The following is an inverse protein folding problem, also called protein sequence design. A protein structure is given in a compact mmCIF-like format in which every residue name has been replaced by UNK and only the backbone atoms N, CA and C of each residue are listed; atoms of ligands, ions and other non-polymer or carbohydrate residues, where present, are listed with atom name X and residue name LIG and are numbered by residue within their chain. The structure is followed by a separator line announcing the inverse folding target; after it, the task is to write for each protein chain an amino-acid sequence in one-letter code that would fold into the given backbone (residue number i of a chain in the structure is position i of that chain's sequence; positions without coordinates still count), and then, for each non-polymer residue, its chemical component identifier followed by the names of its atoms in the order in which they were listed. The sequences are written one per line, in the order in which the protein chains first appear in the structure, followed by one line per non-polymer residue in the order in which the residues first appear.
data_IF_672920159420
#
_entry.id   IF_672920159420
#
_cell.length_a   1.000
_cell.length_b   1.000
_cell.length_c   1.000
_cell.angle_alpha   90.00
_cell.angle_beta   90.00
_cell.angle_gamma   90.00
#
_symmetry.space_group_name_H-M   'P 1'
#
loop_
_entity.id
_entity.type
_entity.pdbx_description
1 polymer ?
#
# COMPACT_ATOMS: atom_id res chain seq x y z
N UNK A 1 -31.29 26.77 -8.18
CA UNK A 1 -31.20 26.50 -7.01
C UNK A 1 -29.58 27.42 -6.46
N UNK A 2 -29.44 28.46 -5.80
CA UNK A 2 -28.10 28.42 -5.32
C UNK A 2 -27.37 27.33 -4.74
N UNK A 3 -26.43 27.43 -5.44
CA UNK A 3 -25.26 26.75 -5.04
C UNK A 3 -24.30 26.86 -3.54
N UNK A 4 -24.80 26.31 -2.38
CA UNK A 4 -24.38 26.11 -1.34
C UNK A 4 -22.98 26.19 -1.33
N UNK A 5 -22.63 27.26 -0.55
CA UNK A 5 -20.70 27.32 -0.27
C UNK A 5 -20.42 26.43 0.61
N UNK A 6 -19.71 25.33 0.35
CA UNK A 6 -18.68 24.27 1.24
C UNK A 6 -18.42 24.33 2.49
N UNK A 7 -18.63 25.75 3.15
CA UNK A 7 -18.12 26.39 4.10
C UNK A 7 -18.93 27.80 4.90
N UNK A 8 -19.93 26.84 4.95
CA UNK A 8 -20.76 27.46 5.89
C UNK A 8 -20.96 27.12 7.12
N UNK A 9 -20.42 28.02 8.10
CA UNK A 9 -20.37 27.97 9.70
C UNK A 9 -21.35 28.36 10.11
N UNK A 10 -22.21 27.74 11.00
CA UNK A 10 -23.17 28.56 11.94
C UNK A 10 -22.45 29.17 12.68
N UNK A 11 -22.48 30.62 12.35
CA UNK A 11 -21.94 31.74 13.31
C UNK A 11 -23.11 32.28 14.09
N UNK A 12 -22.97 32.25 15.55
CA UNK A 12 -23.65 32.02 16.49
C UNK A 12 -22.66 33.89 17.76
N UNK A 13 -23.57 34.97 18.32
CA UNK A 13 -22.72 35.35 19.20
C UNK A 13 -23.12 35.07 21.03
N UNK A 14 -22.16 34.54 21.13
CA UNK A 14 -22.56 34.29 23.04
C UNK A 14 -22.02 34.92 23.66
N UNK A 15 -22.56 35.67 24.61
CA UNK A 15 -21.66 36.77 25.71
C UNK A 15 -20.81 37.88 25.02
N UNK A 16 -21.17 38.07 23.69
CA UNK A 16 -20.02 39.39 23.29
C UNK A 16 -18.84 38.67 22.13
N UNK A 17 -18.98 37.39 21.93
CA UNK A 17 -18.10 36.30 21.36
C UNK A 17 -18.43 36.01 20.19
N UNK A 18 -17.60 36.22 18.99
CA UNK A 18 -18.28 35.03 18.10
C UNK A 18 -18.31 33.68 17.68
N UNK A 19 -19.00 32.80 18.55
CA UNK A 19 -18.64 31.22 18.26
C UNK A 19 -19.37 30.62 16.10
N UNK A 20 -18.16 29.75 16.11
CA UNK A 20 -18.58 29.58 14.82
C UNK A 20 -18.02 27.94 15.18
N UNK A 21 -19.11 27.51 14.91
CA UNK A 21 -19.68 25.56 14.93
C UNK A 21 -19.25 25.48 13.14
N UNK A 22 -18.08 24.45 13.07
CA UNK A 22 -18.13 23.87 11.61
C UNK A 22 -19.09 23.12 11.61
N UNK A 23 -20.44 23.25 10.26
CA UNK A 23 -21.20 21.57 10.25
C UNK A 23 -20.58 20.47 9.89
N UNK A 24 -21.19 19.46 10.33
CA UNK A 24 -20.59 18.00 10.03
C UNK A 24 -20.35 18.29 8.31
N UNK A 25 -19.82 17.05 7.72
CA UNK A 25 -20.00 16.64 6.36
C UNK A 25 -21.69 16.41 6.08
N UNK A 26 -21.84 17.03 4.80
CA UNK A 26 -23.49 16.77 4.42
C UNK A 26 -23.27 16.47 2.71
N UNK A 27 -24.03 15.37 2.63
CA UNK A 27 -24.45 14.94 1.27
C UNK A 27 -24.63 15.61 -0.01
N UNK A 28 -24.97 16.91 0.33
CA UNK A 28 -25.06 18.24 -0.77
C UNK A 28 -23.48 18.26 -1.42
N UNK A 29 -22.72 17.78 -0.79
CA UNK A 29 -21.41 18.25 -1.30
C UNK A 29 -20.54 17.26 -2.20
N UNK A 30 -21.68 16.10 -2.41
CA UNK A 30 -21.48 15.42 -3.34
C UNK A 30 -22.52 15.28 -4.29
N UNK A 31 -22.39 14.27 -5.67
CA UNK A 31 -23.53 14.22 -6.32
C UNK A 31 -24.57 13.35 -5.91
N UNK A 32 -25.37 13.51 -6.38
CA UNK A 32 -26.81 12.61 -5.92
C UNK A 32 -26.93 11.09 -5.04
N UNK A 33 -25.79 10.59 -5.83
CA UNK A 33 -25.64 9.28 -5.78
C UNK A 33 -24.15 8.79 -4.49
N UNK A 34 -23.57 9.66 -3.97
CA UNK A 34 -22.49 9.72 -3.01
C UNK A 34 -21.40 9.57 -3.75
N UNK A 35 -21.04 9.40 -5.37
CA UNK A 35 -19.97 8.23 -5.52
C UNK A 35 -18.61 9.44 -5.98
N UNK A 36 -19.08 11.29 -6.06
CA UNK A 36 -18.06 11.98 -6.68
C UNK A 36 -18.67 13.27 -5.80
N UNK A 37 -17.20 13.80 -6.19
CA UNK A 37 -16.86 15.52 -5.30
C UNK A 37 -18.03 16.12 -5.92
N UNK A 38 -18.58 16.76 -4.74
CA UNK A 38 -19.67 17.77 -5.71
C UNK A 38 -19.31 18.77 -6.77
N UNK A 39 -17.33 18.83 -7.25
CA UNK A 39 -17.06 19.19 -8.62
C UNK A 39 -17.57 18.31 -10.18
N UNK A 40 -18.00 17.78 -9.68
CA UNK A 40 -18.63 16.13 -10.78
C UNK A 40 -17.13 14.80 -10.52
N UNK A 41 -16.13 15.18 -10.28
CA UNK A 41 -14.76 14.73 -10.12
C UNK A 41 -15.28 13.59 -9.43
N UNK A 42 -14.80 12.31 -10.28
CA UNK A 42 -14.84 10.76 -9.35
C UNK A 42 -13.90 10.91 -8.47
N UNK A 43 -14.47 10.46 -7.16
CA UNK A 43 -13.83 9.60 -6.15
C UNK A 43 -12.06 8.94 -6.23
N UNK A 44 -11.37 9.44 -5.50
CA UNK A 44 -10.14 8.67 -6.74
C UNK A 44 -10.00 7.36 -6.33
N UNK A 45 -9.88 6.13 -7.10
CA UNK A 45 -9.03 5.06 -6.82
C UNK A 45 -7.92 4.75 -6.38
N UNK A 46 -7.92 4.26 -4.88
CA UNK A 46 -6.22 3.77 -4.68
C UNK A 46 -5.83 2.53 -4.66
N UNK A 47 -4.37 2.06 -4.59
CA UNK A 47 -4.10 0.84 -4.34
C UNK A 47 -2.90 1.16 -3.41
N UNK A 48 -3.15 -0.41 -2.66
CA UNK A 48 -2.09 -0.59 -1.31
C UNK A 48 -1.61 -1.78 -1.68
N UNK A 49 -0.55 -1.95 -0.91
CA UNK A 49 0.37 -3.75 -0.27
C UNK A 49 0.36 -3.57 1.44
N UNK A 50 -0.10 -4.40 1.64
CA UNK A 50 0.50 -4.69 2.95
C UNK A 50 1.06 -6.00 3.17
N UNK A 51 2.43 -6.02 3.84
CA UNK A 51 3.45 -7.29 4.03
C UNK A 51 3.68 -7.66 4.76
N UNK A 52 4.18 -9.04 5.24
CA UNK A 52 4.17 -9.27 6.81
C UNK A 52 5.58 -10.55 6.26
N UNK A 53 6.66 -11.12 7.09
CA UNK A 53 7.46 -11.67 6.86
C UNK A 53 7.45 -13.19 7.55
N UNK A 54 8.11 -14.40 7.11
CA UNK A 54 8.35 -15.21 7.52
C UNK A 54 6.83 -16.33 7.71
N UNK A 55 5.72 -15.95 6.57
CA UNK A 55 4.87 -16.35 6.12
C UNK A 55 4.09 -17.14 7.08
N UNK A 56 2.83 -18.65 7.10
CA UNK A 56 2.11 -19.12 8.26
C UNK A 56 2.04 -20.41 8.23
N UNK A 57 1.67 -21.35 9.18
CA UNK A 57 1.58 -22.69 9.23
C UNK A 57 0.26 -23.07 8.50
N UNK A 58 0.49 -23.67 6.96
CA UNK A 58 -0.72 -24.45 6.59
C UNK A 58 -1.42 -24.81 6.93
N UNK A 59 -1.27 -25.99 7.88
CA UNK A 59 -2.32 -26.77 9.19
C UNK A 59 -3.41 -25.80 10.01
N UNK A 60 -3.16 -24.59 10.33
CA UNK A 60 -3.68 -23.86 11.36
C UNK A 60 -4.19 -22.24 10.55
N UNK A 61 -3.77 -22.35 9.47
CA UNK A 61 -4.20 -21.09 8.75
C UNK A 61 -5.26 -20.96 7.23
N UNK A 62 -5.06 -22.80 6.82
CA UNK A 62 -6.10 -22.19 5.43
C UNK A 62 -7.68 -22.89 5.49
N UNK A 63 -8.07 -22.39 5.32
CA UNK A 63 -9.96 -22.72 5.41
C UNK A 63 -9.67 -24.03 5.48
N UNK A 64 -11.14 -24.48 5.50
CA UNK A 64 -11.31 -26.28 5.33
C UNK A 64 -12.47 -25.56 3.95
N UNK A 65 -12.97 -24.84 3.97
CA UNK A 65 -13.90 -24.38 3.03
C UNK A 65 -13.49 -23.48 1.75
N UNK A 66 -14.51 -23.30 0.95
CA UNK A 66 -13.98 -22.54 0.06
C UNK A 66 -15.31 -21.57 -0.41
N UNK A 67 -14.83 -20.26 -0.87
CA UNK A 67 -16.00 -19.14 -0.97
C UNK A 67 -16.83 -18.27 0.03
N UNK A 68 -17.41 -18.27 -0.06
CA UNK A 68 -18.15 -16.88 1.31
C UNK A 68 -18.31 -17.47 2.62
N UNK A 69 -18.12 -17.16 3.55
CA UNK A 69 -18.79 -17.50 5.24
C UNK A 69 -17.37 -18.79 5.42
N UNK A 70 -16.19 -18.53 4.39
CA UNK A 70 -15.41 -19.79 5.34
C UNK A 70 -14.67 -19.64 6.36
N UNK A 71 -14.62 -20.57 7.19
CA UNK A 71 -13.72 -20.86 8.61
C UNK A 71 -12.61 -20.03 8.88
N UNK A 72 -11.94 -19.51 9.88
CA UNK A 72 -10.96 -18.75 10.55
C UNK A 72 -10.35 -20.09 11.34
N UNK A 73 -9.21 -20.19 10.64
CA UNK A 73 -8.61 -21.47 11.82
C UNK A 73 -7.67 -20.37 12.17
N UNK A 74 -6.77 -21.08 13.77
CA UNK A 74 -6.66 -20.22 14.60
C UNK A 74 -5.65 -19.23 14.48
N UNK A 75 -4.55 -19.24 12.90
CA UNK A 75 -3.73 -18.33 13.27
C UNK A 75 -4.14 -17.42 12.15
N UNK A 76 -5.46 -17.30 11.73
CA UNK A 76 -5.96 -15.79 11.14
C UNK A 76 -7.60 -15.71 11.83
N UNK A 77 -7.98 -16.22 13.16
CA UNK A 77 -9.13 -15.59 13.84
C UNK A 77 -8.96 -14.82 14.09
N UNK A 78 -8.04 -13.54 14.53
CA UNK A 78 -7.99 -12.14 14.33
C UNK A 78 -8.59 -11.67 13.45
N UNK A 79 -8.88 -11.71 11.97
CA UNK A 79 -9.66 -11.51 10.67
C UNK A 79 -11.03 -11.37 11.03
N UNK A 80 -11.82 -11.89 12.02
CA UNK A 80 -13.11 -12.43 12.30
C UNK A 80 -14.27 -10.52 12.20
N UNK A 81 -13.37 -10.31 12.95
CA UNK A 81 -14.28 -8.48 12.37
C UNK A 81 -14.41 -7.89 11.03
N UNK A 82 -13.20 -8.17 10.36
CA UNK A 82 -12.66 -7.72 9.16
C UNK A 82 -12.96 -8.85 8.07
N UNK A 83 -13.88 -9.75 7.95
CA UNK A 83 -13.80 -11.27 7.33
C UNK A 83 -15.03 -10.48 6.04
N UNK A 84 -15.61 -10.32 6.30
CA UNK A 84 -16.33 -9.79 5.12
C UNK A 84 -15.99 -8.72 4.27
N UNK A 85 -14.78 -7.62 4.69
CA UNK A 85 -14.09 -6.76 3.88
C UNK A 85 -12.79 -7.65 2.81
N UNK A 86 -12.58 -8.83 3.45
CA UNK A 86 -11.20 -9.02 2.55
C UNK A 86 -11.44 -10.44 2.00
N UNK A 87 -10.27 -10.70 1.15
CA UNK A 87 -10.75 -12.18 0.41
C UNK A 87 -8.92 -13.07 0.74
N UNK A 88 -9.48 -14.37 1.06
CA UNK A 88 -8.19 -15.24 1.24
C UNK A 88 -7.94 -16.17 -0.05
N UNK A 89 -6.68 -16.14 -0.62
CA UNK A 89 -5.91 -16.61 -1.33
C UNK A 89 -4.94 -17.67 -1.08
N UNK A 90 -5.13 -19.21 -1.02
CA UNK A 90 -4.29 -20.49 -0.61
C UNK A 90 -4.33 -21.19 -2.14
N UNK A 91 -3.60 -21.93 -2.18
CA UNK A 91 -2.84 -22.77 -3.30
C UNK A 91 -2.58 -22.08 -4.41
N UNK A 92 -2.24 -21.02 -4.22
CA UNK A 92 -1.28 -20.15 -5.39
C UNK A 92 -0.03 -20.58 -5.93
N UNK A 93 0.63 -20.77 -6.55
CA UNK A 93 2.01 -21.00 -6.23
C UNK A 93 3.01 -20.14 -7.17
N UNK A 94 4.28 -19.71 -6.73
CA UNK A 94 5.43 -18.81 -7.11
C UNK A 94 6.14 -20.05 -8.02
N UNK A 95 6.77 -19.98 -9.32
CA UNK A 95 7.66 -20.64 -9.76
C UNK A 95 8.78 -20.05 -10.16
N UNK A 96 9.77 -20.83 -9.40
CA UNK A 96 10.97 -20.41 -9.82
C UNK A 96 11.90 -21.13 -11.22
N UNK A 97 11.11 -21.68 -12.02
CA UNK A 97 11.48 -22.35 -13.30
C UNK A 97 13.05 -22.86 -13.32
N UNK A 98 13.95 -21.79 -13.76
CA UNK A 98 15.58 -22.37 -13.66
C UNK A 98 16.20 -22.22 -12.53
N UNK A 99 15.41 -20.67 -11.67
CA UNK A 99 16.31 -19.76 -10.72
C UNK A 99 16.66 -20.60 -9.23
N UNK A 100 17.45 -20.72 -8.52
CA UNK A 100 17.56 -20.75 -7.10
C UNK A 100 16.42 -20.60 -6.53
N UNK A 101 16.34 -21.01 -5.41
CA UNK A 101 15.34 -20.99 -4.30
C UNK A 101 16.51 -19.75 -3.16
N UNK A 102 16.27 -18.94 -3.44
CA UNK A 102 17.15 -17.62 -2.68
C UNK A 102 15.98 -17.21 -1.56
N UNK A 103 16.22 -18.01 -0.45
CA UNK A 103 15.61 -17.96 0.86
C UNK A 103 14.98 -16.51 1.18
N UNK A 104 14.04 -16.59 2.17
CA UNK A 104 13.30 -14.83 2.07
C UNK A 104 13.43 -13.98 1.11
N UNK A 105 13.64 -14.53 0.11
CA UNK A 105 13.85 -13.66 -1.64
C UNK A 105 12.75 -13.93 -2.46
N UNK A 106 13.17 -15.26 -2.59
CA UNK A 106 12.39 -15.62 -4.20
C UNK A 106 10.86 -14.96 -4.37
N UNK A 107 10.52 -15.39 -3.02
CA UNK A 107 8.61 -15.54 -2.94
C UNK A 107 7.95 -14.33 -3.27
N UNK A 108 8.29 -13.45 -2.04
CA UNK A 108 7.75 -11.96 -2.58
C UNK A 108 8.34 -10.98 -3.53
N UNK A 109 9.66 -11.10 -4.22
CA UNK A 109 10.07 -10.47 -5.17
C UNK A 109 9.17 -11.18 -6.32
N UNK A 110 8.88 -12.67 -6.96
CA UNK A 110 7.81 -12.88 -7.55
C UNK A 110 6.34 -12.66 -7.41
N UNK A 111 6.05 -12.59 -6.81
CA UNK A 111 4.86 -12.25 -6.29
C UNK A 111 4.38 -10.50 -6.24
N UNK A 112 5.77 -9.75 -6.17
CA UNK A 112 5.72 -8.71 -6.82
C UNK A 112 6.34 -7.69 -8.19
N UNK A 113 7.07 -8.51 -8.51
CA UNK A 113 7.50 -8.39 -10.02
C UNK A 113 6.69 -9.36 -11.17
N UNK A 114 6.47 -10.48 -10.70
CA UNK A 114 6.41 -11.64 -11.54
C UNK A 114 7.61 -12.63 -12.25
N UNK A 115 8.60 -12.03 -11.97
CA UNK A 115 10.23 -12.37 -12.35
C UNK A 115 10.89 -13.14 -11.16
N UNK A 116 11.42 -14.61 -11.33
CA UNK A 116 12.19 -15.49 -10.97
C UNK A 116 13.56 -14.67 -10.85
N UNK A 117 14.06 -14.09 -9.48
CA UNK A 117 15.02 -13.69 -9.09
C UNK A 117 15.99 -14.87 -9.30
N UNK A 118 17.13 -14.28 -9.99
CA UNK A 118 18.22 -15.45 -10.18
C UNK A 118 19.96 -15.12 -9.02
N UNK A 119 20.14 -14.08 -8.28
CA UNK A 119 20.96 -13.58 -7.19
C UNK A 119 19.24 -12.46 -5.95
N UNK A 120 20.73 -12.41 -5.21
CA UNK A 120 20.09 -12.29 -4.16
C UNK A 120 19.86 -10.36 -4.37
N UNK A 121 20.97 -10.14 -5.43
CA UNK A 121 21.72 -8.42 -5.73
C UNK A 121 20.89 -8.17 -6.77
N UNK A 122 20.44 -8.88 -7.37
CA UNK A 122 19.69 -8.80 -8.74
C UNK A 122 18.33 -8.94 -8.04
N UNK A 123 17.36 -7.48 -8.53
CA UNK A 123 15.98 -7.81 -8.40
C UNK A 123 15.26 -7.21 -9.78
N UNK A 124 14.76 -8.27 -10.09
CA UNK A 124 14.10 -8.52 -11.90
C UNK A 124 12.90 -7.50 -11.66
N UNK A 125 12.87 -6.50 -12.84
CA UNK A 125 11.72 -5.97 -13.41
C UNK A 125 11.42 -4.32 -12.16
N UNK A 126 10.26 -4.73 -12.17
CA UNK A 126 9.80 -3.32 -11.01
C UNK A 126 8.71 -3.97 -10.20
N UNK A 127 7.97 -3.61 -9.01
CA UNK A 127 7.31 -3.90 -8.31
C UNK A 127 6.09 -3.70 -8.82
N UNK A 128 4.64 -3.99 -8.66
CA UNK A 128 3.59 -3.87 -9.15
C UNK A 128 3.03 -2.29 -8.31
N UNK A 129 3.73 -1.82 -7.13
CA UNK A 129 3.11 -0.12 -6.81
C UNK A 129 3.96 0.27 -7.57
N UNK A 130 4.80 0.12 -8.12
CA UNK A 130 5.80 1.25 -8.83
C UNK A 130 5.02 1.34 -10.17
N UNK A 131 4.72 -0.12 -10.98
CA UNK A 131 3.85 -0.18 -12.33
C UNK A 131 2.71 0.99 -12.10
N UNK A 132 1.81 0.40 -10.82
CA UNK A 132 0.66 1.32 -10.92
C UNK A 132 0.78 2.75 -10.54
N UNK A 133 1.91 2.95 -9.13
CA UNK A 133 1.75 4.76 -9.26
C UNK A 133 2.36 5.03 -10.51
N UNK A 134 2.89 4.52 -11.63
CA UNK A 134 3.05 5.85 -12.88
C UNK A 134 1.91 5.36 -13.33
N UNK A 135 0.72 4.93 -12.98
CA UNK A 135 -0.43 4.81 -13.69
C UNK A 135 -1.88 6.05 -12.93
N UNK A 136 -1.85 5.86 -11.51
CA UNK A 136 -2.03 6.75 -10.96
C UNK A 136 -1.96 7.49 -10.09
N UNK A 137 -0.74 7.46 -9.47
CA UNK A 137 -0.17 8.33 -8.88
C UNK A 137 0.64 9.77 -8.72
N UNK A 138 0.51 9.88 -10.55
CA UNK A 138 0.90 11.43 -11.36
C UNK A 138 0.31 12.53 -11.19
N UNK A 139 -1.14 11.83 -10.28
CA UNK A 139 -1.77 13.10 -10.08
C UNK A 139 -1.50 13.67 -8.53
N UNK A 140 -1.28 13.21 -7.73
CA UNK A 140 -0.80 13.72 -6.39
C UNK A 140 0.54 13.88 -5.85
N UNK A 141 0.94 14.53 -4.79
CA UNK A 141 2.21 15.27 -4.38
C UNK A 141 3.23 13.95 -4.23
N UNK A 142 2.80 12.67 -3.58
CA UNK A 142 3.45 12.10 -3.20
C UNK A 142 3.09 10.61 -4.64
N UNK A 143 3.87 10.23 -5.52
CA UNK A 143 3.28 9.19 -6.36
C UNK A 143 3.13 8.19 -5.76
N UNK A 144 3.86 7.61 -4.59
CA UNK A 144 3.95 6.44 -3.60
C UNK A 144 4.17 6.62 -2.49
N UNK A 145 3.70 6.07 -1.05
CA UNK A 145 4.22 6.57 0.06
C UNK A 145 4.60 4.87 0.00
N UNK A 146 6.15 4.97 0.93
CA UNK A 146 6.16 3.44 1.90
C UNK A 146 6.38 3.58 3.37
N UNK A 147 5.95 2.88 4.26
CA UNK A 147 6.03 2.81 5.81
C UNK A 147 6.70 1.39 5.95
N UNK A 148 7.22 1.19 7.42
CA UNK A 148 7.34 0.37 7.57
C UNK A 148 7.02 0.37 9.36
N UNK A 149 6.92 -0.83 9.58
CA UNK A 149 6.99 -0.58 11.35
C UNK A 149 7.94 -1.30 12.40
N UNK A 150 9.34 -1.79 11.41
CA UNK A 150 10.38 -2.34 12.33
C UNK A 150 11.22 -1.15 12.43
N UNK A 151 11.44 -0.33 11.75
CA UNK A 151 12.39 1.17 11.85
C UNK A 151 13.59 1.01 11.49
N UNK A 152 13.94 -0.18 10.88
CA UNK A 152 14.53 -0.21 9.36
C UNK A 152 14.13 -0.04 7.97
N UNK A 153 15.16 0.81 7.27
CA UNK A 153 14.84 1.92 6.48
C UNK A 153 14.78 0.72 5.06
N UNK A 154 15.42 -0.40 5.30
CA UNK A 154 15.80 -1.65 4.01
C UNK A 154 14.46 -2.68 4.14
N UNK A 155 13.47 -2.88 5.33
CA UNK A 155 12.40 -3.57 5.42
C UNK A 155 11.60 -2.86 4.12
N UNK A 156 11.37 -3.06 3.01
CA UNK A 156 10.88 -2.57 2.23
C UNK A 156 10.87 -3.61 1.29
N UNK A 157 9.39 -4.12 0.08
CA UNK A 157 9.61 -5.20 -0.48
C UNK A 157 8.84 -4.30 -2.14
N UNK A 158 9.05 -2.44 -1.98
CA UNK A 158 8.82 -1.86 -3.33
C UNK A 158 10.08 -1.71 -4.10
N UNK A 159 10.75 -1.70 -4.94
CA UNK A 159 11.82 -1.34 -5.81
C UNK A 159 11.55 -1.20 -7.50
N UNK A 160 12.10 0.04 -7.97
CA UNK A 160 12.31 0.13 -9.17
C UNK A 160 13.37 -0.61 -10.00
N UNK A 161 13.32 -0.87 -11.15
CA UNK A 161 14.58 -1.36 -11.49
C UNK A 161 15.46 -1.37 -11.70
N UNK A 162 16.23 -2.58 -11.53
CA UNK A 162 18.40 -2.25 -10.91
C UNK A 162 18.37 -2.58 -9.70
N UNK A 163 17.53 -2.67 -8.41
CA UNK A 163 17.87 -2.26 -7.27
C UNK A 163 17.17 -1.44 -6.53
N UNK A 164 17.24 -0.35 -7.24
CA UNK A 164 16.87 0.61 -6.78
C UNK A 164 15.43 0.58 -5.74
N UNK A 165 15.78 0.26 -4.15
CA UNK A 165 14.48 0.13 -3.13
C UNK A 165 13.72 1.53 -2.53
N UNK A 166 12.32 1.57 -3.59
CA UNK A 166 11.79 2.34 -2.05
C UNK A 166 11.69 2.98 -1.19
N UNK A 167 12.69 3.26 -0.30
CA UNK A 167 13.03 3.65 1.24
C UNK A 167 11.94 3.69 1.66
N UNK A 168 11.47 3.10 3.16
CA UNK A 168 10.28 3.70 3.75
C UNK A 168 10.37 4.62 4.84
N UNK A 169 9.33 5.12 4.92
CA UNK A 169 9.03 6.18 6.73
C UNK A 169 9.15 4.83 7.47
N UNK A 170 10.22 5.25 8.88
CA UNK A 170 10.49 4.13 9.55
C UNK A 170 10.05 4.95 10.58
N UNK A 171 9.57 6.13 11.06
CA UNK A 171 9.50 6.87 12.26
C UNK A 171 8.05 7.69 12.12
N UNK A 172 7.30 7.42 12.93
CA UNK A 172 6.08 8.16 12.78
C UNK A 172 6.17 9.82 12.87
N UNK A 173 6.76 10.02 14.06
CA UNK A 173 6.68 11.55 13.84
C UNK A 173 7.66 12.28 12.71
N UNK A 174 8.62 11.34 11.96
CA UNK A 174 9.35 11.90 10.74
C UNK A 174 8.13 11.59 9.56
N UNK A 175 7.45 10.77 9.65
CA UNK A 175 6.82 10.49 8.24
C UNK A 175 5.52 11.68 8.87
N UNK A 176 5.01 12.06 9.69
CA UNK A 176 4.10 13.08 10.10
C UNK A 176 4.73 14.58 9.96
N UNK A 177 6.01 14.52 9.81
CA UNK A 177 6.86 15.81 9.32
C UNK A 177 6.63 15.75 7.98
N UNK A 178 7.15 15.00 7.04
CA UNK A 178 6.96 15.24 5.89
C UNK A 178 4.92 15.00 5.24
N UNK A 179 4.43 14.33 5.59
CA UNK A 179 3.11 14.83 5.15
C UNK A 179 2.34 15.96 5.12
N UNK A 180 2.64 16.21 6.65
CA UNK A 180 1.91 17.78 7.25
C UNK A 180 2.62 18.92 7.63
N UNK A 181 4.05 18.69 7.47
CA UNK A 181 5.56 20.06 7.57
C UNK A 181 4.80 21.14 7.09
N UNK A 182 5.48 21.98 6.80
CA UNK A 182 5.67 22.93 6.41
C UNK A 182 5.37 23.28 4.62
N UNK A 183 5.60 21.96 3.59
CA UNK A 183 4.85 22.20 2.05
C UNK A 183 3.39 21.75 2.31
N UNK A 184 3.08 21.35 3.39
CA UNK A 184 1.38 20.74 2.99
C UNK A 184 1.00 21.92 2.93
N UNK A 185 -0.29 21.45 1.97
CA UNK A 185 -1.23 22.12 1.74
C UNK A 185 -2.50 21.63 1.89
N UNK A 186 -2.97 22.29 2.77
CA UNK A 186 -4.59 21.60 3.12
C UNK A 186 -5.66 22.43 2.05
N UNK A 187 -5.98 20.90 1.46
CA UNK A 187 -7.27 21.62 0.57
C UNK A 187 -8.36 21.77 0.61
N UNK A 188 -8.40 22.10 1.87
CA UNK A 188 -9.83 22.71 2.39
C UNK A 188 -9.73 24.28 3.21
N UNK A 189 -8.09 24.48 2.76
CA UNK A 189 -7.69 25.98 3.34
C UNK A 189 -8.78 27.12 2.40
N UNK A 190 -9.13 28.44 2.94
CA UNK A 190 -9.61 29.37 2.41
C UNK A 190 -8.71 29.81 1.25
N UNK A 191 -7.43 30.07 1.82
CA UNK A 191 -6.81 30.81 0.87
C UNK A 191 -5.71 29.85 0.43
N UNK A 192 -5.19 30.09 -0.87
CA UNK A 192 -3.68 29.22 -1.94
C UNK A 192 -3.02 30.29 -1.65
N UNK A 193 -1.63 29.88 -1.07
CA UNK A 193 -0.07 30.63 -2.12
C UNK A 193 0.59 29.31 -2.56
N UNK A 194 1.21 29.65 -3.45
CA UNK A 194 1.99 29.18 -4.03
C UNK A 194 3.61 29.28 -3.28
N UNK A 195 3.83 27.69 -3.06
CA UNK A 195 5.39 27.99 -2.62
C UNK A 195 6.47 28.53 -3.82
N UNK A 196 7.07 29.80 -2.92
CA UNK A 196 7.94 30.73 -3.86
C UNK A 196 9.24 29.84 -4.42
N UNK A 197 9.59 28.63 -3.46
CA UNK A 197 10.80 27.64 -3.52
C UNK A 197 10.39 26.60 -4.56
N UNK A 198 9.43 26.51 -4.82
CA UNK A 198 8.63 25.73 -6.06
C UNK A 198 8.75 26.40 -7.14
N UNK A 199 8.25 27.58 -7.54
CA UNK A 199 8.41 28.46 -8.62
C UNK A 199 9.47 28.53 -8.92
N UNK A 200 10.36 28.95 -8.25
CA UNK A 200 12.15 29.00 -8.31
C UNK A 200 12.65 27.25 -9.23
N UNK A 201 12.30 26.12 -8.29
CA UNK A 201 12.86 24.97 -8.61
C UNK A 201 12.13 24.34 -10.30
N UNK A 202 11.25 24.72 -10.45
CA UNK A 202 10.31 24.77 -11.56
C UNK A 202 11.17 25.52 -12.53
N UNK A 203 11.01 26.63 -12.54
CA UNK A 203 12.05 27.42 -13.71
C UNK A 203 12.94 27.18 -13.61
N UNK A 204 14.34 26.66 -13.22
CA UNK A 204 15.49 26.02 -13.15
C UNK A 204 14.71 24.58 -13.75
N UNK A 205 14.02 23.98 -13.60
CA UNK A 205 14.09 22.36 -14.38
C UNK A 205 13.67 23.26 -15.89
N UNK A 206 13.01 24.00 -15.92
CA UNK A 206 12.30 24.02 -17.50
C UNK A 206 13.53 24.75 -18.27
N UNK A 207 14.34 25.58 -17.85
CA UNK A 207 15.64 25.52 -18.37
C UNK A 207 16.41 24.63 -18.91
N UNK A 208 16.38 23.64 -18.26
CA UNK A 208 17.06 22.29 -18.36
C UNK A 208 16.43 21.44 -19.10
N UNK A 209 15.22 21.35 -19.09
CA UNK A 209 14.36 20.50 -20.36
C UNK A 209 14.48 21.30 -21.59
N UNK A 210 14.51 22.24 -21.75
CA UNK A 210 14.88 23.22 -22.78
C UNK A 210 16.34 22.86 -23.67
N UNK A 211 16.87 22.44 -22.71
CA UNK A 211 18.34 22.48 -23.37
C UNK A 211 18.33 21.14 -23.72
N UNK A 212 18.07 19.99 -23.10
CA UNK A 212 17.54 18.81 -23.17
C UNK A 212 16.84 18.36 -24.19
N UNK A 213 15.88 19.10 -24.95
CA UNK A 213 14.89 19.12 -26.35
C UNK A 213 16.19 19.63 -27.36
N UNK A 214 17.26 20.41 -27.18
CA UNK A 214 17.80 21.19 -28.14
C UNK A 214 18.91 19.81 -28.51
N UNK A 215 19.48 19.32 -27.28
CA UNK A 215 20.18 17.88 -27.45
C UNK A 215 19.53 17.05 -28.36
N UNK A 216 18.24 16.46 -27.74
CA UNK A 216 18.12 15.21 -28.18
C UNK A 216 17.65 15.59 -29.74
N UNK A 217 17.68 16.74 -30.59
CA UNK A 217 17.40 16.68 -32.10
C UNK A 217 19.03 16.65 -32.64
N UNK A 218 20.00 16.73 -31.91
CA UNK A 218 21.79 16.75 -32.65
C UNK A 218 22.12 14.73 -32.40
N UNK A 219 21.35 13.90 -31.46
CA UNK A 219 21.49 12.72 -31.09
C UNK A 219 21.04 11.72 -31.83
N UNK A 220 21.80 10.76 -32.04
CA UNK A 220 21.18 9.34 -32.86
C UNK A 220 20.32 8.44 -32.41
N UNK A 221 19.58 7.77 -32.87
CA UNK A 221 18.58 6.73 -32.19
C UNK A 221 18.32 6.52 -30.92
N UNK A 222 19.69 5.37 -31.33
CA UNK A 222 20.37 4.46 -29.87
C UNK A 222 20.48 5.62 -28.54
N UNK A 223 21.34 6.95 -28.59
CA UNK A 223 21.41 7.54 -27.27
C UNK A 223 19.81 8.65 -27.24
N UNK A 224 19.07 8.34 -28.34
CA UNK A 224 17.55 9.00 -28.27
C UNK A 224 17.47 8.43 -27.18
N UNK A 225 17.13 7.37 -27.23
CA UNK A 225 16.02 6.21 -26.25
C UNK A 225 16.91 6.40 -24.92
N UNK A 226 18.22 6.07 -24.58
CA UNK A 226 19.29 6.47 -22.91
C UNK A 226 18.64 7.85 -22.58
N UNK A 227 18.64 8.76 -23.59
CA UNK A 227 18.17 10.04 -23.44
C UNK A 227 16.47 10.17 -22.80
N UNK A 228 15.81 9.64 -23.32
CA UNK A 228 14.22 9.34 -23.54
C UNK A 228 14.24 9.07 -21.69
N UNK A 229 14.66 8.03 -21.52
CA UNK A 229 14.31 7.88 -19.65
C UNK A 229 14.27 8.41 -18.84
N UNK A 230 15.99 9.47 -19.11
CA UNK A 230 16.26 10.09 -18.30
C UNK A 230 15.32 11.57 -18.13
N UNK A 231 14.85 12.17 -19.35
CA UNK A 231 13.58 12.97 -19.87
C UNK A 231 12.69 12.56 -19.31
N UNK A 232 11.56 11.91 -19.20
CA UNK A 232 10.66 10.70 -18.80
C UNK A 232 10.70 11.51 -16.63
N UNK A 233 12.05 11.08 -16.84
CA UNK A 233 12.06 11.24 -15.12
C UNK A 233 12.19 13.04 -14.62
N UNK A 234 12.57 14.07 -15.27
CA UNK A 234 12.61 15.32 -15.00
C UNK A 234 11.33 15.79 -15.51
N UNK A 235 10.24 15.12 -16.66
CA UNK A 235 9.12 15.81 -16.90
C UNK A 235 8.12 14.87 -16.09
N UNK A 236 8.55 13.97 -15.31
CA UNK A 236 7.41 13.76 -14.20
C UNK A 236 8.00 14.50 -12.93
N UNK A 237 9.24 15.25 -12.91
CA UNK A 237 9.44 16.05 -12.08
C UNK A 237 9.02 17.56 -12.38
N UNK A 238 8.33 17.84 -13.12
CA UNK A 238 8.14 19.17 -13.67
C UNK A 238 6.58 19.30 -13.09
N UNK A 239 5.70 17.98 -13.74
CA UNK A 239 4.72 17.88 -12.94
C UNK A 239 4.11 17.81 -11.69
N UNK A 240 5.11 17.13 -11.52
CA UNK A 240 5.42 17.18 -9.35
C UNK A 240 5.39 18.86 -9.16
N UNK A 241 5.87 19.73 -9.36
CA UNK A 241 6.24 20.70 -9.28
C UNK A 241 4.40 21.53 -9.65
N UNK A 242 4.18 21.62 -11.08
CA UNK A 242 3.02 22.24 -11.18
C UNK A 242 2.10 21.87 -10.45
N UNK A 243 1.56 20.43 -9.81
CA UNK A 243 1.00 20.02 -8.42
C UNK A 243 1.28 20.94 -7.77
N UNK A 244 1.98 21.36 -7.18
CA UNK A 244 2.38 22.14 -6.07
C UNK A 244 2.16 23.30 -6.23
N UNK A 245 2.15 24.10 -7.53
CA UNK A 245 1.80 25.59 -7.53
C UNK A 245 0.28 25.17 -7.80
N UNK A 246 -0.70 24.55 -7.77
CA UNK A 246 -2.18 24.33 -8.16
C UNK A 246 -2.66 24.21 -7.04
N UNK A 247 -3.78 24.90 -7.14
CA UNK A 247 -5.05 24.70 -5.53
C UNK A 247 -5.66 23.38 -5.90
N UNK A 248 -5.14 22.63 -4.03
CA UNK A 248 -5.16 20.81 -4.07
C UNK A 248 -6.73 21.20 -4.21
N UNK A 249 -7.44 20.16 -4.83
CA UNK A 249 -8.96 20.00 -4.81
C UNK A 249 -9.31 19.49 -3.67
N UNK A 250 -10.29 20.56 -3.10
CA UNK A 250 -11.08 20.16 -1.74
C UNK A 250 -11.44 19.12 -1.23
N UNK A 251 -10.73 18.60 0.00
CA UNK A 251 -11.13 16.72 0.44
C UNK A 251 -11.60 16.68 1.68
N UNK A 252 -13.09 16.46 1.92
CA UNK A 252 -13.87 16.77 3.26
C UNK A 252 -13.72 15.60 4.27
N UNK A 253 -12.67 14.63 3.57
CA UNK A 253 -11.90 13.62 4.64
C UNK A 253 -10.94 13.73 5.32
N UNK A 254 -9.91 14.86 4.52
CA UNK A 254 -9.05 15.89 5.03
C UNK A 254 -8.50 16.62 6.45
N UNK A 255 -7.95 15.89 6.97
CA UNK A 255 -7.30 16.78 8.13
C UNK A 255 -6.16 16.44 8.92
N UNK A 256 -5.38 17.50 9.75
CA UNK A 256 -4.43 17.59 10.29
C UNK A 256 -4.48 16.85 10.94
N UNK A 257 -3.90 15.60 11.28
CA UNK A 257 -3.67 14.77 12.99
C UNK A 257 -3.26 16.02 13.96
N UNK A 258 -3.30 15.24 15.08
CA UNK A 258 -2.13 15.70 15.99
C UNK A 258 -0.60 14.33 15.76
N UNK A 259 0.17 15.48 15.88
CA UNK A 259 1.82 15.20 15.99
C UNK A 259 1.75 13.74 16.96
N UNK A 260 2.09 12.77 16.30
CA UNK A 260 2.44 11.24 17.16
C UNK A 260 3.84 11.86 17.64
N UNK A 261 3.71 10.89 19.09
CA UNK A 261 5.26 10.76 19.87
C UNK A 261 6.25 10.67 19.19
N UNK A 262 7.17 10.50 19.51
CA UNK A 262 8.41 9.98 18.96
C UNK A 262 8.88 8.79 19.82
N UNK A 263 8.67 7.44 18.81
CA UNK A 263 8.87 6.53 19.53
C UNK A 263 10.53 5.89 19.55
N UNK A 264 10.64 5.49 20.72
CA UNK A 264 11.92 4.66 20.91
C UNK A 264 12.28 3.40 19.73
N UNK A 265 13.41 3.76 19.65
CA UNK A 265 14.12 2.39 18.22
C UNK A 265 13.81 0.94 19.27
N UNK A 266 13.44 0.23 18.64
CA UNK A 266 13.56 -1.41 18.83
C UNK A 266 12.49 -2.26 18.21
N UNK A 267 12.65 -3.57 18.40
CA UNK A 267 11.98 -4.37 17.74
C UNK A 267 11.32 -5.48 19.14
N UNK A 268 10.75 -5.07 20.13
CA UNK A 268 9.60 -5.28 21.01
C UNK A 268 8.45 -5.57 19.91
N UNK A 269 7.88 -6.28 20.12
CA UNK A 269 6.79 -7.11 19.32
C UNK A 269 5.58 -6.32 19.71
N UNK A 270 5.66 -5.65 20.63
CA UNK A 270 4.87 -4.42 21.18
C UNK A 270 5.08 -3.43 20.75
N UNK A 271 6.18 -2.58 20.78
CA UNK A 271 6.22 -1.37 20.29
C UNK A 271 6.02 -1.64 18.03
N UNK A 272 6.89 -2.41 17.77
CA UNK A 272 6.56 -2.62 16.96
C UNK A 272 5.09 -2.73 15.93
N UNK A 273 4.10 -3.09 16.77
CA UNK A 273 2.57 -2.96 16.72
C UNK A 273 2.20 -1.87 16.51
N UNK A 274 3.00 -1.22 17.98
CA UNK A 274 2.26 0.49 17.63
C UNK A 274 2.61 1.17 16.71
N UNK A 275 3.43 1.34 16.74
CA UNK A 275 4.74 2.20 15.51
C UNK A 275 3.89 1.62 13.92
N UNK A 276 2.98 0.30 13.69
CA UNK A 276 2.49 0.02 12.54
C UNK A 276 1.11 0.76 12.85
N UNK A 277 0.37 0.40 14.19
CA UNK A 277 -0.68 1.88 13.76
C UNK A 277 -0.51 3.24 13.63
N UNK A 278 0.82 3.82 14.33
CA UNK A 278 0.50 5.50 14.16
C UNK A 278 1.24 5.43 12.68
N UNK A 279 1.71 4.58 12.08
CA UNK A 279 1.72 4.54 10.49
C UNK A 279 0.80 4.07 9.72
N UNK A 280 -0.29 3.21 10.14
CA UNK A 280 -1.25 3.42 9.60
C UNK A 280 -1.85 4.59 9.28
N UNK A 281 -2.62 4.80 11.12
CA UNK A 281 -3.17 6.40 10.73
C UNK A 281 -2.79 7.68 9.82
N UNK A 282 -1.60 7.38 9.75
CA UNK A 282 -0.79 9.07 9.19
C UNK A 282 -1.09 8.43 7.79
N UNK A 283 -0.91 6.93 7.17
CA UNK A 283 -1.08 6.55 6.06
C UNK A 283 -2.29 7.04 5.53
N UNK A 284 -3.45 6.57 6.15
CA UNK A 284 -5.01 6.72 5.77
C UNK A 284 -5.29 8.29 5.81
N UNK A 285 -4.69 9.04 6.69
CA UNK A 285 -4.78 10.73 6.40
C UNK A 285 -4.46 11.06 5.16
N UNK A 286 -3.21 10.54 4.82
CA UNK A 286 -2.33 11.05 3.22
C UNK A 286 -2.83 10.30 2.37
N UNK A 287 -3.58 9.20 2.37
CA UNK A 287 -5.03 8.81 1.45
C UNK A 287 -6.07 9.37 1.00
N UNK A 288 -6.52 10.10 2.60
CA UNK A 288 -7.78 10.68 2.47
C UNK A 288 -7.41 12.21 1.83
N UNK A 289 -6.47 12.81 2.04
CA UNK A 289 -6.14 14.07 1.88
C UNK A 289 -5.85 13.75 0.65
N UNK A 290 -5.72 12.99 -0.12
CA UNK A 290 -5.18 12.97 -1.88
C UNK A 290 -3.86 13.06 -2.14
N UNK A 291 -3.00 13.02 -0.98
CA UNK A 291 -1.58 13.15 -0.99
C UNK A 291 -0.87 12.08 -2.07
N UNK A 292 -1.35 10.94 -1.59
CA UNK A 292 -0.56 9.97 -2.57
C UNK A 292 -2.30 8.58 -3.05
N UNK A 293 -1.98 7.58 -3.49
CA UNK A 293 -3.45 7.03 -3.96
C UNK A 293 -2.53 5.48 -4.59
N UNK A 294 -1.31 5.71 -4.19
CA UNK A 294 -0.03 4.06 -3.77
C UNK A 294 0.31 4.02 -2.55
N UNK A 295 0.25 3.13 -1.88
CA UNK A 295 0.94 2.83 -0.71
C UNK A 295 1.45 1.63 -0.29
N UNK A 296 2.35 1.51 0.46
CA UNK A 296 3.01 0.63 1.09
C UNK A 296 3.52 0.22 2.42
N UNK A 297 2.63 -0.86 3.04
CA UNK A 297 2.95 -0.91 4.59
C UNK A 297 3.67 -2.47 4.84
N UNK A 298 4.60 -2.22 5.63
CA UNK A 298 5.52 -2.83 6.30
C UNK A 298 5.34 -3.34 7.79
N UNK A 299 4.75 -4.47 7.84
CA UNK A 299 4.68 -4.76 9.07
C UNK A 299 6.01 -5.78 9.59
N UNK A 300 6.35 -6.94 9.10
CA UNK A 300 7.40 -7.31 9.09
C UNK A 300 8.24 -7.56 8.21
N UNK A 301 9.51 -7.83 8.61
CA UNK A 301 10.57 -8.89 7.23
C UNK A 301 11.13 -9.87 7.02
N UNK A 302 11.00 -10.06 5.45
CA UNK A 302 11.68 -12.08 6.04
C UNK A 302 12.94 -12.20 6.13
N UNK A 303 12.97 -10.87 7.19
CA UNK A 303 14.51 -11.33 8.20
C UNK A 303 14.24 -10.74 9.69
N UNK A 304 12.80 -11.27 9.75
CA UNK A 304 12.27 -10.31 11.66
C UNK A 304 13.01 -10.48 12.05
N UNK A 305 13.52 -9.68 12.86
CA UNK A 305 14.38 -9.95 14.08
C UNK A 305 13.13 -9.51 15.30
N UNK A 306 11.78 -9.20 15.24
CA UNK A 306 11.20 -8.86 15.91
C UNK A 306 11.39 -9.84 17.48
N UNK A 307 11.11 -9.54 18.76
CA UNK A 307 11.04 -10.37 19.84
C UNK A 307 9.90 -10.62 20.64
N UNK A 308 9.13 -11.26 20.77
CA UNK A 308 8.17 -11.49 21.55
C UNK A 308 8.84 -11.43 23.23
N UNK A 309 8.03 -10.82 23.69
CA UNK A 309 7.55 -10.55 25.48
C UNK A 309 7.91 -11.96 26.13
N UNK A 310 8.91 -11.99 27.11
CA UNK A 310 9.44 -13.60 27.60
C UNK A 310 9.87 -14.72 27.05
N UNK A 311 10.43 -14.21 25.49
CA UNK A 311 10.54 -15.27 24.83
C UNK A 311 12.07 -14.62 23.91
N UNK A 312 13.89 -15.42 24.22
CA UNK A 312 15.12 -14.62 24.00
C UNK A 312 15.32 -15.02 22.51
N UNK A 313 14.60 -15.51 21.92
CA UNK A 313 14.82 -15.61 20.28
C UNK A 313 13.82 -14.90 19.49
N UNK A 314 14.63 -14.22 18.47
CA UNK A 314 14.14 -13.38 17.51
C UNK A 314 12.76 -14.06 16.52
N UNK A 315 11.83 -13.66 15.76
CA UNK A 315 11.17 -14.68 14.97
C UNK A 315 12.04 -15.44 13.96
N UNK A 316 12.40 -14.70 13.40
CA UNK A 316 13.33 -15.63 12.43
C UNK A 316 14.13 -16.49 12.73
N UNK A 317 14.76 -16.67 13.76
CA UNK A 317 15.79 -17.71 14.03
C UNK A 317 14.51 -18.82 14.73
N UNK A 318 13.47 -18.25 15.36
CA UNK A 318 12.39 -19.36 15.92
C UNK A 318 12.06 -20.11 15.01
N UNK A 319 11.62 -19.53 13.85
CA UNK A 319 11.34 -20.45 12.50
C UNK A 319 12.35 -21.45 12.38
N UNK A 320 13.37 -21.23 12.41
CA UNK A 320 14.63 -22.60 11.91
C UNK A 320 14.72 -23.24 13.08
N UNK A 321 14.91 -22.84 14.82
CA UNK A 321 15.23 -23.45 15.83
C UNK A 321 13.94 -24.05 16.79
N UNK A 322 12.86 -23.54 17.05
CA UNK A 322 11.38 -24.29 17.03
C UNK A 322 11.14 -25.51 16.49
N UNK A 323 10.74 -26.69 17.05
CA UNK A 323 10.29 -27.77 16.92
C UNK A 323 8.75 -27.40 16.82
N UNK A 324 8.39 -28.17 15.41
CA UNK A 324 6.73 -27.78 15.14
C UNK A 324 6.09 -28.75 16.29
N UNK A 325 5.13 -28.10 16.67
CA UNK A 325 4.39 -29.19 17.95
C UNK A 325 3.51 -30.08 17.32
N UNK A 326 3.21 -31.46 17.53
CA UNK A 326 3.01 -32.32 16.94
C UNK A 326 1.10 -32.24 16.72
N UNK A 327 0.89 -32.11 17.93
CA UNK A 327 -0.78 -32.01 18.67
C UNK A 327 -1.45 -30.59 18.09
N UNK A 328 -0.31 -29.77 18.05
CA UNK A 328 -0.96 -27.83 17.97
C UNK A 328 -0.75 -27.66 16.22
N UNK A 329 0.24 -28.89 15.60
CA UNK A 329 0.51 -28.80 14.25
C UNK A 329 1.08 -27.14 13.58
N UNK A 330 2.02 -26.67 14.61
CA UNK A 330 2.68 -25.74 14.30
C UNK A 330 3.75 -25.38 15.21
N UNK A 331 5.04 -24.38 14.82
CA UNK A 331 5.88 -23.70 15.57
C UNK A 331 4.99 -23.00 17.04
N UNK A 332 4.95 -23.10 17.92
CA UNK A 332 3.68 -22.52 18.78
C UNK A 332 4.37 -20.67 19.35
N UNK A 333 5.44 -20.45 18.97
CA UNK A 333 6.09 -18.82 19.18
C UNK A 333 6.22 -18.28 17.86
N UNK A 334 6.65 -19.10 16.74
CA UNK A 334 6.43 -18.99 15.69
C UNK A 334 4.74 -18.12 15.04
N UNK A 335 3.80 -19.41 15.48
CA UNK A 335 2.70 -18.73 15.16
C UNK A 335 1.99 -17.56 16.08
N UNK A 336 2.53 -17.30 17.19
CA UNK A 336 2.52 -16.37 18.09
C UNK A 336 2.75 -14.87 17.03
N UNK A 337 3.95 -14.96 16.52
CA UNK A 337 4.24 -13.77 15.52
C UNK A 337 3.16 -13.42 14.57
N UNK A 338 3.09 -14.81 13.80
CA UNK A 338 1.95 -14.94 12.60
C UNK A 338 0.81 -14.34 13.11
N UNK A 339 0.35 -14.56 13.93
CA UNK A 339 -1.06 -14.22 14.89
C UNK A 339 -1.00 -12.65 15.46
N UNK A 340 0.14 -12.39 15.45
CA UNK A 340 -0.15 -10.72 16.17
C UNK A 340 0.71 -10.06 14.88
N UNK A 341 0.89 -10.34 13.46
CA UNK A 341 0.90 -9.59 11.91
C UNK A 341 -0.63 -9.92 11.89
N UNK A 342 -1.22 -10.67 12.20
CA UNK A 342 -2.92 -10.96 11.44
C UNK A 342 -3.23 -10.18 12.31
N UNK A 343 -3.24 -9.78 13.53
CA UNK A 343 -4.07 -8.89 14.65
C UNK A 343 -3.67 -7.34 13.74
N UNK A 344 -2.71 -7.06 12.99
CA UNK A 344 -2.14 -5.50 12.93
C UNK A 344 -2.83 -5.51 11.55
N UNK A 345 -2.91 -6.47 10.37
CA UNK A 345 -3.92 -6.62 9.50
C UNK A 345 -5.74 -6.41 9.40
N UNK A 346 -5.89 -6.94 10.72
CA UNK A 346 -6.98 -6.61 11.02
C UNK A 346 -7.49 -5.19 11.55
N UNK A 347 -6.31 -4.68 12.08
CA UNK A 347 -6.33 -3.38 12.74
C UNK A 347 -6.54 -2.41 11.05
N UNK A 348 -5.22 -2.64 10.52
CA UNK A 348 -5.31 -2.21 9.40
C UNK A 348 -6.93 -1.90 8.36
N UNK A 349 -6.98 -2.96 8.09
CA UNK A 349 -8.53 -3.16 7.22
C UNK A 349 -9.06 -2.62 8.05
N UNK A 350 -9.85 -2.74 9.26
CA UNK A 350 -10.86 -1.86 9.89
C UNK A 350 -10.30 -0.67 10.01
N UNK A 351 -9.53 0.28 10.61
CA UNK A 351 -9.05 1.40 10.23
C UNK A 351 -9.43 2.02 8.70
N UNK A 352 -9.03 1.26 7.38
CA UNK A 352 -9.36 1.82 6.28
C UNK A 352 -11.53 1.56 6.07
N UNK A 353 -12.03 0.66 6.91
CA UNK A 353 -13.15 0.37 6.48
C UNK A 353 -14.16 1.34 7.56
N UNK A 354 -13.65 2.07 8.44
CA UNK A 354 -14.19 3.08 9.55
C UNK A 354 -14.07 4.35 8.99
N UNK A 355 -12.98 4.82 8.27
CA UNK A 355 -12.20 6.08 7.89
C UNK A 355 -14.18 6.39 6.40
N UNK A 356 -14.61 7.07 6.69
CA UNK A 356 -15.91 7.38 6.28
C UNK A 356 -15.10 8.63 4.66
N UNK A 357 -15.68 8.01 3.68
CA UNK A 357 -14.94 8.38 2.16
C UNK A 357 -16.58 8.87 1.31
N UNK A 358 -17.27 9.49 1.02
CA UNK A 358 -18.84 9.82 0.12
C UNK A 358 -19.62 8.79 1.18
N UNK A 359 -20.02 8.56 0.35
CA UNK A 359 -21.62 7.20 0.94
C UNK A 359 -20.67 5.94 1.31
N UNK A 360 -19.55 5.80 1.78
CA UNK A 360 -18.73 4.49 2.27
C UNK A 360 -17.61 4.62 2.82
N UNK A 361 -16.77 4.14 3.02
CA UNK A 361 -15.25 4.04 3.52
C UNK A 361 -13.92 4.34 1.87
N UNK A 362 -13.04 4.78 2.82
CA UNK A 362 -11.77 4.53 1.97
C UNK A 362 -11.38 3.51 1.53
N UNK A 363 -12.01 2.45 2.19
CA UNK A 363 -11.77 0.95 2.12
C UNK A 363 -12.50 0.23 0.63
N UNK A 364 -13.78 1.21 0.21
CA UNK A 364 -14.69 0.96 -0.45
C UNK A 364 -13.96 1.67 -1.79
N UNK A 365 -13.11 2.36 -1.99
CA UNK A 365 -12.11 3.12 -2.67
C UNK A 365 -11.04 2.93 -3.19
N UNK A 366 -10.60 1.51 -2.35
CA UNK A 366 -9.62 1.09 -2.88
C UNK A 366 -9.34 -0.14 -2.84
N UNK A 367 -7.84 -1.29 -3.30
CA UNK A 367 -7.71 -2.41 -3.70
C UNK A 367 -6.24 -2.64 -2.81
N UNK A 368 -6.52 -3.32 -1.63
CA UNK A 368 -4.92 -3.27 -1.00
C UNK A 368 -4.29 -4.93 -0.99
N UNK A 369 -3.64 -4.79 -1.76
CA UNK A 369 -2.58 -6.54 -2.39
C UNK A 369 -1.73 -6.68 -0.57
N UNK A 370 -2.21 -7.62 0.49
CA UNK A 370 -1.51 -8.22 1.20
C UNK A 370 -0.74 -9.69 0.76
N UNK A 371 0.81 -9.95 1.19
CA UNK A 371 1.61 -10.58 0.57
C UNK A 371 2.77 -11.17 1.64
N UNK A 372 3.51 -12.18 1.74
CA UNK A 372 4.74 -12.65 2.66
C UNK A 372 5.52 -12.92 1.77
N UNK A 373 6.82 -13.56 1.98
CA UNK A 373 8.05 -13.78 1.83
C UNK A 373 8.12 -15.38 1.14
N UNK A 374 7.70 -16.05 1.54
CA UNK A 374 7.39 -17.48 1.67
C UNK A 374 6.00 -18.40 2.54
N UNK A 375 5.39 -19.43 2.50
CA UNK A 375 4.50 -20.56 3.38
C UNK A 375 4.90 -20.55 4.05
N UNK A 376 5.85 -21.37 4.20
CA UNK A 376 6.51 -22.26 5.79
C UNK A 376 7.73 -21.89 5.90
N UNK A 377 8.24 -20.69 6.84
CA UNK A 377 9.77 -20.67 6.54
C UNK A 377 10.61 -21.55 7.60
N UNK A 378 9.77 -22.37 8.54
CA UNK A 378 11.49 -23.71 8.87
C UNK A 378 11.60 -24.48 7.46
N UNK A 379 11.69 -24.11 6.58
CA UNK A 379 11.93 -25.27 5.44
C UNK A 379 12.03 -24.09 4.20
N UNK A 380 11.36 -22.83 4.20
CA UNK A 380 11.67 -21.45 3.08
C UNK A 380 10.87 -22.19 1.82
N UNK A 381 9.80 -22.62 2.22
CA UNK A 381 8.51 -23.05 1.39
C UNK A 381 7.98 -21.74 0.71
N UNK A 382 8.31 -22.19 -0.84
CA UNK A 382 7.56 -21.02 -1.72
C UNK A 382 5.95 -21.65 -2.38
N UNK A 383 5.80 -22.45 -1.95
CA UNK A 383 4.39 -23.12 -2.52
C UNK A 383 3.16 -23.18 -1.53
N UNK A 384 2.35 -22.71 -2.27
CA UNK A 384 1.39 -22.13 -1.79
C UNK A 384 1.17 -21.14 -0.58
N UNK A 385 2.29 -19.75 -1.14
CA UNK A 385 2.28 -18.98 -0.27
C UNK A 385 1.09 -18.04 0.11
N UNK A 386 0.59 -17.71 1.36
CA UNK A 386 -0.84 -16.78 1.69
C UNK A 386 -1.00 -15.58 1.29
N UNK A 387 -1.19 -15.25 0.86
CA UNK A 387 -2.18 -13.61 -0.06
C UNK A 387 -3.47 -13.49 0.62
N UNK A 388 -3.48 -12.36 0.89
CA UNK A 388 -4.82 -11.58 1.17
C UNK A 388 -5.05 -10.60 0.21
N UNK A 389 -6.25 -9.89 -0.35
CA UNK A 389 -6.55 -8.51 -0.84
C UNK A 389 -7.92 -8.26 0.08
N UNK A 390 -8.02 -6.83 0.16
CA UNK A 390 -8.79 -5.96 1.26
C UNK A 390 -9.66 -4.87 -0.09
N UNK A 391 -10.78 -4.52 0.22
CA UNK A 391 -11.27 -3.52 -0.65
C UNK A 391 -11.94 -3.85 -1.75
N UNK A 392 -13.36 -3.01 -2.40
CA UNK A 392 -13.95 -3.06 -3.26
C UNK A 392 -13.59 -2.37 -4.69
N UNK A 393 -12.77 -2.04 -4.51
CA UNK A 393 -12.35 -1.01 -5.94
C UNK A 393 -13.34 -0.54 -6.22
N UNK A 394 -14.17 -0.15 -5.48
CA UNK A 394 -15.39 1.29 -6.22
C UNK A 394 -16.37 0.13 -6.87
N UNK A 395 -16.71 -0.97 -5.74
CA UNK A 395 -17.56 -1.81 -5.93
C UNK A 395 -17.65 -2.97 -7.21
N UNK A 396 -16.06 -3.14 -7.59
CA UNK A 396 -15.63 -3.81 -8.84
C UNK A 396 -14.83 -5.19 -8.25
N UNK A 397 -14.52 -5.60 -6.74
CA UNK A 397 -14.21 -6.57 -6.18
C UNK A 397 -15.46 -6.78 -5.40
N UNK A 398 -15.64 -8.22 -5.54
CA UNK A 398 -16.50 -8.74 -4.25
C UNK A 398 -15.40 -9.37 -2.95
N UNK A 399 -15.78 -9.28 -1.42
CA UNK A 399 -15.21 -9.37 -1.20
C UNK A 399 -15.67 -10.17 0.24
N UNK A 400 -14.72 -11.08 1.25
CA UNK A 400 -15.71 -12.08 2.06
C UNK A 400 -15.54 -13.92 1.61
N UNK A 401 -14.42 -13.95 0.54
CA UNK A 401 -13.82 -14.94 -0.28
C UNK A 401 -12.79 -15.66 0.41
N UNK A 402 -12.82 -16.77 0.51
CA UNK A 402 -11.89 -17.86 0.43
C UNK A 402 -11.56 -18.51 -0.59
N UNK A 403 -10.34 -17.90 -2.23
CA UNK A 403 -10.09 -18.43 -2.95
C UNK A 403 -8.97 -19.90 -3.36
N UNK A 404 -8.96 -21.09 -3.46
CA UNK A 404 -7.86 -22.03 -3.51
C UNK A 404 -7.46 -21.95 -5.13
N UNK A 405 -6.33 -21.47 -5.44
CA UNK A 405 -5.86 -21.46 -7.13
C UNK A 405 -5.74 -22.62 -7.41
N UNK A 406 -5.39 -23.71 -7.14
CA UNK A 406 -5.43 -24.80 -8.03
C UNK A 406 -4.06 -24.86 -8.21
N UNK A 407 -3.25 -24.48 -7.33
CA UNK A 407 -1.73 -24.62 -8.22
C UNK A 407 -1.40 -23.65 -9.08
N UNK A 408 -2.25 -22.39 -9.38
CA UNK A 408 -2.29 -21.13 -10.74
C UNK A 408 -1.13 -20.54 -10.11
N UNK A 409 -0.42 -19.74 -11.15
CA UNK A 409 0.46 -18.67 -10.67
C UNK A 409 -0.11 -17.60 -9.65
N UNK A 410 1.02 -17.43 -8.55
CA UNK A 410 0.42 -16.10 -7.62
C UNK A 410 0.02 -14.83 -8.22
N UNK A 411 0.98 -14.92 -9.56
CA UNK A 411 0.95 -13.77 -10.54
C UNK A 411 -0.50 -13.18 -10.95
N UNK A 412 -1.46 -14.00 -10.36
CA UNK A 412 -2.24 -13.84 -10.82
C UNK A 412 -3.86 -12.78 -10.17
N UNK A 413 -2.82 -12.49 -8.88
CA UNK A 413 -3.65 -11.72 -8.17
C UNK A 413 -3.14 -9.83 -8.16
N UNK A 414 -1.49 -10.25 -8.19
CA UNK A 414 -1.12 -9.50 -8.94
C UNK A 414 -1.43 -8.64 -10.40
N UNK A 415 -1.69 -9.45 -11.42
CA UNK A 415 -2.26 -9.06 -12.71
C UNK A 415 -3.92 -8.66 -12.61
N UNK A 416 -4.89 -9.22 -11.89
CA UNK A 416 -5.72 -8.72 -11.34
C UNK A 416 -5.78 -7.32 -10.83
N UNK A 417 -4.95 -6.95 -9.83
CA UNK A 417 -4.64 -5.41 -9.45
C UNK A 417 -4.23 -4.56 -10.29
N UNK A 418 -3.07 -4.64 -10.63
CA UNK A 418 -3.32 -3.98 -12.51
C UNK A 418 -3.87 -3.83 -13.33
N UNK A 419 -5.13 -4.62 -13.78
CA UNK A 419 -6.18 -4.57 -14.51
C UNK A 419 -7.19 -3.61 -13.79
N UNK A 420 -7.51 -4.27 -12.56
CA UNK A 420 -8.61 -3.00 -11.19
C UNK A 420 -8.08 -1.21 -11.58
N UNK A 421 -6.68 -1.15 -11.56
CA UNK A 421 -6.29 0.32 -11.41
C UNK A 421 -6.01 0.66 -12.88
N UNK A 422 -6.54 0.16 -13.86
CA UNK A 422 -6.99 0.46 -14.84
C UNK A 422 -5.61 0.49 -16.17
N UNK A 423 -4.61 -0.60 -15.75
CA UNK A 423 -3.67 -0.77 -16.56
C UNK A 423 -4.12 -1.96 -17.87
N UNK A 424 -3.78 -1.54 -19.32
CA UNK A 424 -3.70 -2.18 -19.83
C UNK A 424 -2.60 -2.75 -20.33
N UNK A 425 -2.86 -3.91 -19.99
CA UNK A 425 -1.55 -5.15 -20.27
C UNK A 425 -2.52 -6.01 -20.46
N UNK A 426 -1.79 -6.99 -21.98
CA UNK A 426 -2.24 -8.01 -22.03
C UNK A 426 -1.93 -9.39 -21.13
N UNK A 427 -0.34 -9.40 -20.44
CA UNK A 427 -0.31 -10.49 -19.47
C UNK A 427 0.20 -9.96 -18.64
N UNK A 428 0.41 -10.53 -17.58
CA UNK A 428 1.91 -10.20 -16.32
C UNK A 428 3.00 -11.04 -15.35
N UNK A 429 3.98 -10.95 -15.35
CA UNK A 429 4.94 -11.80 -15.33
C UNK A 429 5.64 -12.54 -16.20
N UNK A 430 6.85 -13.43 -16.14
CA UNK A 430 7.44 -14.32 -16.81
C UNK A 430 7.62 -15.37 -17.18
N UNK A 431 7.88 -16.65 -17.54
CA UNK A 431 8.01 -17.95 -18.03
C UNK A 431 6.61 -18.48 -17.29
N UNK A 432 6.57 -19.51 -16.29
CA UNK A 432 5.26 -20.04 -15.58
C UNK A 432 4.56 -19.11 -14.60
N UNK A 433 5.32 -18.00 -14.45
CA UNK A 433 4.63 -16.96 -13.57
C UNK A 433 3.71 -15.93 -14.42
N UNK A 434 3.96 -16.37 -15.79
CA UNK A 434 3.37 -15.37 -16.63
C UNK A 434 1.92 -15.59 -16.76
N UNK A 435 1.03 -14.80 -16.81
CA UNK A 435 -0.43 -14.94 -16.70
C UNK A 435 -1.25 -13.87 -17.40
N UNK A 436 -2.31 -14.26 -18.34
CA UNK A 436 -3.24 -13.39 -18.68
C UNK A 436 -5.11 -13.39 -18.53
N UNK A 437 -5.14 -14.75 -17.37
CA UNK A 437 -6.17 -15.03 -16.60
C UNK A 437 -6.02 -13.92 -14.84
N UNK A 438 -6.83 -13.27 -15.26
CA UNK A 438 -7.92 -12.52 -13.89
C UNK A 438 -8.35 -13.58 -12.99
N UNK A 439 -8.61 -13.36 -11.77
CA UNK A 439 -9.09 -14.26 -10.35
C UNK A 439 -10.73 -13.70 -10.82
N UNK A 440 -11.07 -14.32 -11.52
CA UNK A 440 -12.77 -13.72 -11.75
C UNK A 440 -13.30 -13.85 -10.92
N UNK A 441 -13.47 -14.79 -9.86
CA UNK A 441 -14.54 -15.46 -8.53
C UNK A 441 -14.87 -13.98 -8.01
N UNK A 442 -13.61 -13.15 -8.02
CA UNK A 442 -13.54 -12.03 -6.89
C UNK A 442 -14.09 -10.83 -7.53
N UNK A 443 -14.18 -10.84 -9.47
CA UNK A 443 -14.79 -9.55 -9.33
C UNK A 443 -16.28 -9.75 -10.03
N UNK A 444 -16.68 -8.31 -10.15
CA UNK A 444 -18.05 -8.03 -10.13
C UNK A 444 -18.56 -7.81 -11.64
#
# INVERSE_FOLDING_TARGET
MSKLSRRRFLKGTLNGGVVTVALPFLDCFLNENGTALASGAPLPLRFGTWSWGLGMSEAIFVPRNTGANFDLPSEIEALAPVQKHINLFTNFHVFKDAAPNLCHHSGWVILRSGIAPMTRENRPGETIDVTVARKIGNETRFRSLSATATGDVRDSFSYENGNSVNVPEWSPLRFYQRLFGSDFQDPNADTFTPDPRVMVRKSSLSVVLDDAKKLNRELGTEDRARLDQYFTGLRDLERRFDLQLEKPQPRDACYVPDAPPDLPTGLDADLVSQRHRMMTDLMLMAVACDQTRVFNMFYAGAFSATIKPGYDKPHHTATHEEAVDPAEQCQPNVSWFTRRAMDEWAYFVQAMADFEEGDGSLLDNAFVYATTDQSFAKIHSIEGIPMFSAGTAQGRVKTGLHIDGGGSPGCRLGYTAQRLMGLDIPSWGDKSNKTAKEIGEILV
#
